data_IF_114126297679
#
_entry.id   IF_114126297679
#
_cell.length_a   1.000
_cell.length_b   1.000
_cell.length_c   1.000
_cell.angle_alpha   90.00
_cell.angle_beta   90.00
_cell.angle_gamma   90.00
#
_symmetry.space_group_name_H-M   'P 1'
#
loop_
_entity.id
_entity.type
_entity.pdbx_description
1 polymer ?
2 water ?
#
# COMPACT_ATOMS: atom_id res chain seq x y z
N UNK A 8 6.99 24.45 2.32
CA UNK A 8 6.29 24.03 1.11
C UNK A 8 6.93 22.76 0.53
N UNK A 9 6.72 21.63 1.19
CA UNK A 9 7.34 20.38 0.77
C UNK A 9 6.91 20.02 -0.64
N UNK A 10 7.89 19.67 -1.48
CA UNK A 10 7.70 19.53 -2.92
C UNK A 10 7.65 18.05 -3.31
N UNK A 11 6.59 17.65 -4.01
CA UNK A 11 6.47 16.28 -4.47
C UNK A 11 6.25 16.24 -5.97
N UNK A 12 7.08 15.48 -6.66
CA UNK A 12 6.93 15.21 -8.09
C UNK A 12 6.79 13.71 -8.27
N UNK A 13 5.75 13.29 -8.99
CA UNK A 13 5.52 11.86 -9.25
C UNK A 13 5.62 11.63 -10.75
N UNK A 14 6.39 10.62 -11.14
CA UNK A 14 6.50 10.20 -12.53
C UNK A 14 5.49 9.07 -12.73
N UNK A 15 4.42 9.36 -13.46
CA UNK A 15 3.32 8.42 -13.58
C UNK A 15 2.64 8.57 -14.93
N UNK A 16 2.16 7.44 -15.47
CA UNK A 16 1.32 7.45 -16.66
C UNK A 16 -0.11 7.89 -16.38
N UNK A 17 -0.54 7.92 -15.12
CA UNK A 17 -1.92 8.27 -14.76
C UNK A 17 -1.91 9.37 -13.71
N UNK A 18 -1.55 10.60 -14.10
CA UNK A 18 -1.49 11.69 -13.12
C UNK A 18 -2.79 11.87 -12.35
N UNK A 19 -3.93 11.69 -13.01
CA UNK A 19 -5.21 11.93 -12.38
C UNK A 19 -5.45 11.04 -11.17
N UNK A 20 -4.82 9.86 -11.14
CA UNK A 20 -4.97 8.98 -9.98
C UNK A 20 -4.67 9.72 -8.70
N UNK A 21 -3.72 10.65 -8.72
CA UNK A 21 -3.29 11.32 -7.51
C UNK A 21 -4.28 12.36 -7.01
N UNK A 22 -5.40 12.54 -7.71
CA UNK A 22 -6.51 13.26 -7.11
C UNK A 22 -7.03 12.56 -5.86
N UNK A 23 -6.79 11.25 -5.75
CA UNK A 23 -7.27 10.52 -4.57
C UNK A 23 -6.59 11.02 -3.30
N UNK A 24 -5.40 11.60 -3.41
CA UNK A 24 -4.72 12.17 -2.25
C UNK A 24 -4.68 13.69 -2.27
N UNK A 25 -4.65 14.34 -3.45
CA UNK A 25 -4.55 15.80 -3.48
C UNK A 25 -5.89 16.51 -3.31
N UNK A 26 -7.02 15.81 -3.42
CA UNK A 26 -8.32 16.47 -3.39
C UNK A 26 -9.18 16.07 -2.21
N UNK A 27 -8.74 15.14 -1.37
CA UNK A 27 -9.57 14.65 -0.28
C UNK A 27 -8.76 14.46 1.00
N UNK A 28 -9.46 14.55 2.13
CA UNK A 28 -8.87 14.17 3.40
C UNK A 28 -7.87 15.18 3.93
N UNK A 29 -7.04 14.70 4.84
CA UNK A 29 -6.02 15.56 5.45
C UNK A 29 -4.94 15.92 4.43
N UNK A 30 -4.57 14.99 3.56
CA UNK A 30 -3.57 15.31 2.54
C UNK A 30 -4.10 16.31 1.54
N UNK A 31 -5.37 16.18 1.13
CA UNK A 31 -5.96 17.18 0.26
C UNK A 31 -5.95 18.57 0.88
N UNK A 32 -6.26 18.64 2.18
CA UNK A 32 -6.24 19.92 2.88
C UNK A 32 -4.85 20.54 2.86
N UNK A 33 -3.80 19.73 3.03
CA UNK A 33 -2.44 20.26 2.98
C UNK A 33 -2.11 20.78 1.58
N UNK A 34 -2.58 20.11 0.54
CA UNK A 34 -2.34 20.58 -0.82
C UNK A 34 -3.08 21.88 -1.10
N UNK A 35 -4.34 21.96 -0.66
CA UNK A 35 -5.12 23.17 -0.86
C UNK A 35 -4.51 24.36 -0.12
N UNK A 36 -3.91 24.12 1.05
CA UNK A 36 -3.25 25.14 1.83
C UNK A 36 -1.80 25.39 1.42
N UNK A 37 -1.29 24.66 0.43
CA UNK A 37 0.07 24.79 -0.06
C UNK A 37 1.13 24.49 1.00
N UNK A 38 0.76 23.72 2.03
CA UNK A 38 1.77 23.16 2.93
C UNK A 38 2.62 22.14 2.17
N UNK A 39 2.04 21.48 1.17
CA UNK A 39 2.75 20.59 0.28
C UNK A 39 2.34 20.92 -1.15
N UNK A 40 3.11 20.40 -2.09
CA UNK A 40 2.84 20.56 -3.52
C UNK A 40 3.09 19.22 -4.22
N UNK A 41 2.15 18.81 -5.07
CA UNK A 41 2.26 17.57 -5.81
C UNK A 41 2.14 17.89 -7.28
N UNK A 42 3.17 17.57 -8.05
CA UNK A 42 3.18 17.76 -9.49
C UNK A 42 3.43 16.42 -10.16
N UNK A 43 2.57 16.06 -11.08
CA UNK A 43 2.67 14.79 -11.79
C UNK A 43 3.33 15.02 -13.14
N UNK A 44 4.23 14.11 -13.51
CA UNK A 44 4.96 14.21 -14.77
C UNK A 44 4.70 12.93 -15.57
N UNK A 45 4.08 13.08 -16.73
CA UNK A 45 3.78 11.94 -17.57
C UNK A 45 4.97 11.63 -18.46
N UNK A 46 5.60 10.47 -18.33
CA UNK A 46 6.73 10.14 -19.21
C UNK A 46 6.38 10.16 -20.68
N UNK A 47 5.08 10.08 -21.01
CA UNK A 47 4.68 10.15 -22.42
C UNK A 47 5.01 11.50 -23.02
N UNK A 48 5.05 12.55 -22.18
CA UNK A 48 5.42 13.87 -22.70
C UNK A 48 6.86 13.91 -23.18
N UNK A 49 7.67 12.92 -22.78
CA UNK A 49 9.07 12.85 -23.17
C UNK A 49 9.35 11.65 -24.07
N UNK A 50 8.30 11.10 -24.68
CA UNK A 50 8.38 9.97 -25.58
C UNK A 50 8.36 10.41 -27.04
N UNK A 51 8.90 9.54 -27.89
CA UNK A 51 8.97 9.79 -29.33
C UNK A 51 7.95 8.91 -30.05
N UNK A 52 7.29 9.48 -31.04
CA UNK A 52 6.31 8.72 -31.79
C UNK A 52 4.89 9.24 -31.68
N UNK A 53 4.08 8.96 -32.69
CA UNK A 53 2.69 9.40 -32.68
C UNK A 53 1.87 8.75 -31.58
N UNK A 54 2.33 7.63 -31.03
CA UNK A 54 1.67 7.00 -29.90
C UNK A 54 2.42 7.18 -28.59
N UNK A 55 3.52 7.94 -28.61
CA UNK A 55 4.24 8.32 -27.40
C UNK A 55 4.55 7.10 -26.53
N UNK A 56 5.21 6.12 -27.14
CA UNK A 56 5.45 4.85 -26.47
C UNK A 56 6.56 4.98 -25.44
N UNK A 57 6.30 4.42 -24.25
CA UNK A 57 7.28 4.34 -23.18
C UNK A 57 7.63 2.91 -22.82
N UNK A 58 7.10 1.93 -23.55
CA UNK A 58 7.30 0.53 -23.24
C UNK A 58 7.77 -0.19 -24.48
N UNK A 59 8.61 -1.20 -24.29
CA UNK A 59 9.13 -1.99 -25.41
C UNK A 59 9.41 -3.42 -24.93
N UNK A 60 9.43 -4.35 -25.88
CA UNK A 60 9.58 -5.76 -25.55
C UNK A 60 10.91 -6.01 -24.85
N UNK A 61 10.97 -7.02 -23.98
CA UNK A 61 12.21 -7.25 -23.22
C UNK A 61 13.30 -7.94 -24.05
N UNK A 62 14.54 -7.49 -23.82
CA UNK A 62 15.68 -8.22 -24.31
C UNK A 62 15.68 -9.60 -23.63
N UNK A 63 16.05 -10.63 -24.38
CA UNK A 63 16.06 -11.96 -23.80
C UNK A 63 14.74 -12.68 -23.80
N UNK A 64 13.68 -12.07 -24.33
CA UNK A 64 12.40 -12.75 -24.41
C UNK A 64 11.62 -12.70 -23.11
N UNK A 65 10.47 -13.36 -23.15
CA UNK A 65 9.56 -13.39 -22.03
C UNK A 65 8.35 -12.51 -22.29
N UNK A 66 7.38 -12.57 -21.39
CA UNK A 66 6.13 -11.83 -21.62
C UNK A 66 6.23 -10.42 -21.09
N UNK A 67 5.35 -9.57 -21.59
CA UNK A 67 5.23 -8.24 -21.05
C UNK A 67 6.08 -7.23 -21.76
N UNK A 68 6.02 -6.01 -21.25
CA UNK A 68 6.78 -4.91 -21.78
C UNK A 68 7.60 -4.29 -20.66
N UNK A 69 8.72 -3.68 -21.03
CA UNK A 69 9.61 -3.01 -20.09
C UNK A 69 9.56 -1.52 -20.38
N UNK A 70 9.54 -0.71 -19.32
CA UNK A 70 9.57 0.74 -19.49
C UNK A 70 10.94 1.21 -19.99
N UNK A 71 10.94 1.99 -21.05
CA UNK A 71 12.18 2.44 -21.65
C UNK A 71 12.90 3.45 -20.74
N UNK A 72 14.22 3.41 -20.81
CA UNK A 72 15.03 4.28 -19.95
C UNK A 72 14.95 5.73 -20.40
N UNK A 73 14.97 5.97 -21.70
CA UNK A 73 15.11 7.34 -22.19
C UNK A 73 13.95 8.24 -21.79
N UNK A 74 12.68 7.88 -22.00
CA UNK A 74 11.60 8.76 -21.52
C UNK A 74 11.63 8.98 -20.02
N UNK A 75 11.94 7.93 -19.25
CA UNK A 75 12.01 8.09 -17.81
C UNK A 75 13.17 9.00 -17.41
N UNK A 76 14.29 8.91 -18.12
CA UNK A 76 15.42 9.78 -17.80
C UNK A 76 15.09 11.24 -18.06
N UNK A 77 14.43 11.53 -19.18
CA UNK A 77 14.06 12.90 -19.49
C UNK A 77 13.06 13.44 -18.47
N UNK A 78 12.12 12.58 -18.04
CA UNK A 78 11.09 13.03 -17.10
C UNK A 78 11.67 13.30 -15.73
N UNK A 79 12.55 12.43 -15.25
CA UNK A 79 13.19 12.65 -13.96
C UNK A 79 14.06 13.91 -14.01
N UNK A 80 14.75 14.15 -15.13
CA UNK A 80 15.52 15.38 -15.27
C UNK A 80 14.60 16.58 -15.21
N UNK A 81 13.46 16.50 -15.89
CA UNK A 81 12.51 17.60 -15.78
C UNK A 81 12.08 17.80 -14.33
N UNK A 82 11.80 16.70 -13.62
CA UNK A 82 11.40 16.80 -12.22
C UNK A 82 12.47 17.47 -11.38
N UNK A 83 13.75 17.11 -11.60
CA UNK A 83 14.82 17.68 -10.81
C UNK A 83 14.92 19.20 -11.01
N UNK A 84 14.72 19.66 -12.25
CA UNK A 84 14.77 21.09 -12.51
C UNK A 84 13.59 21.82 -11.89
N UNK A 85 12.40 21.20 -11.88
CA UNK A 85 11.28 21.81 -11.19
C UNK A 85 11.59 21.96 -9.71
N UNK A 86 12.23 20.94 -9.14
CA UNK A 86 12.52 20.95 -7.71
C UNK A 86 13.55 22.01 -7.38
N UNK A 87 14.59 22.14 -8.21
CA UNK A 87 15.56 23.20 -8.01
C UNK A 87 14.89 24.57 -8.15
N UNK A 88 14.05 24.74 -9.17
CA UNK A 88 13.35 26.02 -9.34
C UNK A 88 12.41 26.30 -8.19
N UNK A 89 11.89 25.27 -7.53
CA UNK A 89 11.04 25.50 -6.36
C UNK A 89 11.82 25.89 -5.12
N UNK A 90 13.15 25.94 -5.19
CA UNK A 90 13.96 26.31 -4.05
C UNK A 90 14.40 25.14 -3.19
N UNK A 91 14.18 23.91 -3.65
CA UNK A 91 14.63 22.75 -2.88
C UNK A 91 16.15 22.65 -2.97
N UNK A 92 16.77 22.27 -1.85
CA UNK A 92 18.20 22.01 -1.86
C UNK A 92 18.50 20.75 -2.67
N UNK A 93 17.98 19.61 -2.21
CA UNK A 93 18.17 18.30 -2.84
C UNK A 93 16.90 17.46 -2.72
N UNK A 94 16.51 16.78 -3.80
CA UNK A 94 15.36 15.87 -3.76
C UNK A 94 15.70 14.47 -4.26
N UNK A 95 15.76 13.47 -3.38
CA UNK A 95 16.05 12.11 -3.85
C UNK A 95 14.97 11.52 -4.73
N UNK A 96 15.40 10.67 -5.66
CA UNK A 96 14.48 9.90 -6.50
C UNK A 96 14.20 8.56 -5.84
N UNK A 97 12.93 8.33 -5.48
CA UNK A 97 12.47 7.11 -4.87
C UNK A 97 11.77 6.26 -5.93
N UNK A 98 12.11 4.99 -6.00
CA UNK A 98 11.44 4.04 -6.87
C UNK A 98 10.64 3.08 -6.01
N UNK A 99 9.34 2.99 -6.27
CA UNK A 99 8.46 2.09 -5.52
C UNK A 99 8.41 0.75 -6.25
N UNK A 100 8.94 -0.30 -5.64
CA UNK A 100 8.92 -1.62 -6.24
C UNK A 100 8.94 -2.66 -5.13
N UNK A 101 8.40 -3.85 -5.37
CA UNK A 101 8.48 -4.93 -4.36
C UNK A 101 9.91 -5.35 -4.02
N UNK A 102 10.90 -4.92 -4.81
CA UNK A 102 12.30 -5.19 -4.58
C UNK A 102 12.99 -4.15 -3.69
N UNK A 103 12.24 -3.17 -3.19
CA UNK A 103 12.82 -2.17 -2.31
C UNK A 103 12.90 -2.61 -0.86
N UNK A 104 13.58 -1.79 -0.06
CA UNK A 104 13.53 -1.93 1.39
C UNK A 104 12.09 -1.84 1.87
N UNK A 105 11.81 -2.52 2.99
CA UNK A 105 10.46 -2.55 3.52
C UNK A 105 10.15 -1.21 4.18
N UNK A 106 9.19 -0.48 3.64
CA UNK A 106 8.74 0.74 4.29
C UNK A 106 8.14 0.42 5.65
N UNK A 107 8.48 1.23 6.66
CA UNK A 107 7.86 1.12 7.97
C UNK A 107 7.87 2.49 8.63
N UNK A 108 7.30 2.57 9.84
CA UNK A 108 7.17 3.86 10.50
C UNK A 108 8.54 4.50 10.73
N UNK A 109 9.56 3.71 11.05
CA UNK A 109 10.89 4.28 11.21
C UNK A 109 11.37 4.90 9.91
N UNK A 110 11.09 4.27 8.78
CA UNK A 110 11.55 4.80 7.51
C UNK A 110 10.79 6.08 7.15
N UNK A 111 9.50 6.13 7.47
CA UNK A 111 8.69 7.30 7.14
C UNK A 111 9.19 8.52 7.89
N UNK A 112 9.58 8.35 9.15
CA UNK A 112 10.06 9.49 9.95
C UNK A 112 11.28 10.14 9.33
N UNK A 113 12.12 9.36 8.63
CA UNK A 113 13.32 9.93 8.02
C UNK A 113 12.99 10.85 6.87
N UNK A 114 11.85 10.61 6.21
CA UNK A 114 11.48 11.42 5.05
C UNK A 114 11.01 12.82 5.46
N UNK A 115 10.47 12.95 6.67
CA UNK A 115 9.90 14.23 7.09
C UNK A 115 10.94 15.33 7.05
N UNK A 116 12.22 14.99 7.21
CA UNK A 116 13.30 15.97 7.18
C UNK A 116 13.65 16.43 5.77
N UNK A 117 12.92 15.98 4.75
CA UNK A 117 13.33 16.27 3.38
C UNK A 117 12.67 17.54 2.85
N UNK A 118 13.30 18.08 1.81
CA UNK A 118 12.72 19.18 1.05
C UNK A 118 11.64 18.69 0.11
N UNK A 119 11.71 17.44 -0.28
CA UNK A 119 10.75 16.88 -1.21
C UNK A 119 11.30 15.61 -1.80
N UNK A 120 10.47 14.99 -2.62
CA UNK A 120 10.77 13.70 -3.23
C UNK A 120 10.40 13.75 -4.70
N UNK A 121 11.10 12.95 -5.49
CA UNK A 121 10.64 12.54 -6.81
C UNK A 121 10.30 11.06 -6.73
N UNK A 122 9.04 10.71 -6.95
CA UNK A 122 8.61 9.32 -6.84
C UNK A 122 8.33 8.78 -8.25
N UNK A 123 9.00 7.68 -8.58
CA UNK A 123 8.89 7.06 -9.89
C UNK A 123 7.93 5.89 -9.80
N UNK A 124 6.84 5.94 -10.57
CA UNK A 124 5.82 4.90 -10.58
C UNK A 124 5.97 4.06 -11.85
N UNK A 125 6.38 2.81 -11.66
CA UNK A 125 6.50 1.91 -12.78
C UNK A 125 5.17 1.34 -13.22
N UNK A 126 5.12 0.96 -14.50
CA UNK A 126 4.01 0.23 -15.07
C UNK A 126 4.56 -0.93 -15.90
N UNK A 127 3.67 -1.67 -16.53
CA UNK A 127 4.05 -2.82 -17.34
C UNK A 127 4.77 -3.84 -16.45
N UNK A 128 5.74 -4.56 -17.00
CA UNK A 128 6.32 -5.69 -16.31
C UNK A 128 7.79 -5.47 -15.97
N UNK A 129 8.21 -4.22 -15.90
CA UNK A 129 9.54 -3.91 -15.46
C UNK A 129 9.95 -2.53 -15.91
N UNK A 130 11.03 -2.06 -15.31
CA UNK A 130 11.67 -0.81 -15.64
C UNK A 130 13.11 -1.13 -16.00
N UNK A 131 13.63 -0.52 -17.07
CA UNK A 131 14.96 -0.87 -17.52
C UNK A 131 15.97 -0.67 -16.40
N UNK A 132 16.72 -1.72 -16.11
CA UNK A 132 17.63 -1.73 -14.96
C UNK A 132 18.63 -0.59 -15.04
N UNK A 133 19.02 -0.20 -16.25
CA UNK A 133 20.01 0.86 -16.38
C UNK A 133 19.44 2.20 -15.96
N UNK A 134 18.14 2.40 -16.14
CA UNK A 134 17.52 3.60 -15.60
C UNK A 134 17.55 3.59 -14.07
N UNK A 135 17.21 2.45 -13.46
CA UNK A 135 17.25 2.37 -12.01
C UNK A 135 18.66 2.67 -11.51
N UNK A 136 19.67 2.05 -12.13
CA UNK A 136 21.04 2.20 -11.67
C UNK A 136 21.51 3.66 -11.70
N UNK A 137 21.05 4.43 -12.68
CA UNK A 137 21.62 5.75 -12.88
C UNK A 137 20.80 6.87 -12.25
N UNK A 138 19.49 6.67 -12.05
CA UNK A 138 18.59 7.75 -11.69
C UNK A 138 17.85 7.56 -10.37
N UNK A 139 17.91 6.38 -9.78
CA UNK A 139 17.16 6.08 -8.57
C UNK A 139 18.10 6.12 -7.38
N UNK A 140 17.74 6.91 -6.37
CA UNK A 140 18.53 6.99 -5.16
C UNK A 140 18.09 5.97 -4.12
N UNK A 141 16.79 5.72 -4.04
CA UNK A 141 16.23 4.83 -3.03
C UNK A 141 15.10 4.02 -3.63
N UNK A 142 14.99 2.79 -3.14
CA UNK A 142 13.98 1.85 -3.62
C UNK A 142 13.25 1.31 -2.40
N UNK A 143 11.92 1.45 -2.39
CA UNK A 143 11.10 1.13 -1.24
C UNK A 143 9.94 0.24 -1.66
N UNK A 144 9.61 -0.74 -0.81
CA UNK A 144 8.46 -1.61 -1.01
C UNK A 144 7.47 -1.39 0.12
N UNK A 145 6.19 -1.23 -0.22
CA UNK A 145 5.17 -1.05 0.81
C UNK A 145 4.66 -2.37 1.36
N UNK A 146 5.01 -3.50 0.74
CA UNK A 146 4.58 -4.82 1.17
C UNK A 146 4.95 -5.90 0.17
N UNK A 147 4.91 -7.16 0.57
CA UNK A 147 5.27 -8.27 -0.31
C UNK A 147 4.05 -8.81 -1.05
N UNK A 148 3.41 -7.93 -1.81
CA UNK A 148 2.32 -8.26 -2.71
C UNK A 148 2.56 -7.54 -4.02
N UNK A 149 1.94 -8.02 -5.08
CA UNK A 149 2.17 -7.51 -6.43
C UNK A 149 0.97 -6.67 -6.86
N UNK A 150 1.24 -5.45 -7.29
CA UNK A 150 0.23 -4.52 -7.77
C UNK A 150 0.45 -4.25 -9.25
N UNK A 151 -0.59 -3.71 -9.90
CA UNK A 151 -0.48 -3.42 -11.32
C UNK A 151 0.44 -2.25 -11.62
N UNK A 152 0.74 -1.41 -10.64
CA UNK A 152 1.59 -0.27 -10.90
C UNK A 152 2.07 0.35 -9.61
N UNK A 153 3.02 1.29 -9.76
CA UNK A 153 3.59 1.97 -8.62
C UNK A 153 2.81 3.15 -8.07
N UNK A 154 1.70 3.54 -8.71
CA UNK A 154 0.94 4.70 -8.24
C UNK A 154 0.42 4.52 -6.82
N UNK A 155 -0.25 3.41 -6.55
CA UNK A 155 -0.79 3.22 -5.20
C UNK A 155 0.30 3.19 -4.13
N UNK A 156 1.44 2.49 -4.30
CA UNK A 156 2.51 2.63 -3.32
C UNK A 156 3.00 4.05 -3.18
N UNK A 157 3.10 4.79 -4.28
CA UNK A 157 3.51 6.19 -4.20
C UNK A 157 2.56 6.99 -3.33
N UNK A 158 1.25 6.80 -3.52
CA UNK A 158 0.27 7.52 -2.70
C UNK A 158 0.38 7.12 -1.24
N UNK A 159 0.61 5.83 -0.97
CA UNK A 159 0.80 5.36 0.39
C UNK A 159 2.00 6.06 1.03
N UNK A 160 3.11 6.14 0.31
CA UNK A 160 4.27 6.83 0.84
C UNK A 160 3.98 8.30 1.07
N UNK A 161 3.35 8.95 0.09
CA UNK A 161 3.08 10.37 0.23
C UNK A 161 2.10 10.63 1.37
N UNK A 162 1.04 9.84 1.46
CA UNK A 162 0.07 10.04 2.54
C UNK A 162 0.74 9.85 3.88
N UNK A 163 1.61 8.85 3.99
CA UNK A 163 2.29 8.57 5.26
C UNK A 163 3.23 9.70 5.65
N UNK A 164 3.77 10.42 4.68
CA UNK A 164 4.66 11.53 5.00
C UNK A 164 3.88 12.78 5.32
N UNK A 165 2.98 13.18 4.42
CA UNK A 165 2.22 14.42 4.58
C UNK A 165 1.51 14.43 5.92
N UNK A 166 0.99 13.27 6.31
CA UNK A 166 0.27 13.14 7.57
C UNK A 166 1.10 13.58 8.77
N UNK A 167 2.43 13.52 8.68
CA UNK A 167 3.32 13.83 9.79
C UNK A 167 3.93 15.23 9.70
N UNK A 168 3.51 16.03 8.76
CA UNK A 168 4.19 17.31 8.60
C UNK A 168 3.62 18.37 9.53
N UNK A 169 4.47 19.28 9.99
CA UNK A 169 3.98 20.41 10.81
C UNK A 169 2.92 21.21 10.07
N UNK A 170 2.00 21.78 10.84
CA UNK A 170 0.80 22.47 10.37
C UNK A 170 -0.18 21.51 9.71
N UNK A 171 0.12 20.20 9.69
CA UNK A 171 -0.84 19.22 9.22
C UNK A 171 -1.32 18.37 10.39
N UNK A 185 4.73 4.00 20.13
CA UNK A 185 5.74 3.56 21.08
C UNK A 185 6.16 2.13 20.81
N UNK A 186 5.51 1.52 19.82
CA UNK A 186 5.75 0.13 19.46
C UNK A 186 4.65 -0.83 19.85
N UNK A 187 3.62 -0.38 20.55
CA UNK A 187 2.52 -1.24 20.95
C UNK A 187 1.30 -1.01 20.06
N UNK A 188 0.46 -2.05 19.98
CA UNK A 188 -0.79 -1.91 19.26
C UNK A 188 -1.79 -1.09 20.07
N UNK A 189 -2.69 -0.43 19.35
CA UNK A 189 -3.72 0.36 20.00
C UNK A 189 -4.71 -0.54 20.73
N UNK A 190 -5.35 0.00 21.74
CA UNK A 190 -6.31 -0.75 22.51
C UNK A 190 -7.71 -0.58 21.94
N UNK A 191 -8.65 -1.45 22.28
CA UNK A 191 -9.99 -1.32 21.74
C UNK A 191 -10.64 -0.02 22.20
N UNK A 192 -11.53 0.50 21.37
CA UNK A 192 -12.16 1.78 21.60
C UNK A 192 -13.67 1.64 21.46
N UNK A 193 -14.40 2.46 22.20
CA UNK A 193 -15.85 2.40 22.24
C UNK A 193 -16.42 3.81 22.22
N UNK A 194 -17.60 3.95 21.60
CA UNK A 194 -18.33 5.20 21.62
C UNK A 194 -19.82 4.88 21.68
N UNK A 195 -20.64 5.94 21.72
CA UNK A 195 -22.07 5.79 21.89
C UNK A 195 -22.62 4.84 20.83
N UNK A 196 -23.64 4.02 21.15
CA UNK A 196 -24.39 4.04 22.42
C UNK A 196 -23.73 3.23 23.53
N UNK A 197 -24.29 3.33 24.73
CA UNK A 197 -23.75 2.59 25.87
C UNK A 197 -23.82 1.08 25.64
N UNK A 198 -24.89 0.62 25.02
CA UNK A 198 -25.07 -0.79 24.69
C UNK A 198 -25.35 -0.92 23.20
N UNK A 199 -24.58 -1.78 22.53
CA UNK A 199 -24.76 -2.03 21.10
C UNK A 199 -24.95 -3.53 20.89
N UNK A 200 -26.14 -3.91 20.42
CA UNK A 200 -26.46 -5.29 20.06
C UNK A 200 -26.12 -6.25 21.20
N UNK A 201 -26.45 -5.83 22.43
CA UNK A 201 -26.18 -6.63 23.61
C UNK A 201 -24.80 -6.49 24.18
N UNK A 202 -23.88 -5.81 23.51
CA UNK A 202 -22.51 -5.65 24.00
C UNK A 202 -22.37 -4.29 24.66
N UNK A 203 -21.96 -4.28 25.92
CA UNK A 203 -21.77 -3.08 26.70
C UNK A 203 -20.30 -2.67 26.71
N UNK A 204 -20.07 -1.39 26.98
CA UNK A 204 -18.71 -0.90 27.23
C UNK A 204 -18.22 -1.46 28.57
N UNK A 205 -16.97 -1.90 28.67
CA UNK A 205 -16.43 -2.26 29.99
C UNK A 205 -16.63 -1.12 30.98
N UNK A 206 -17.05 -1.48 32.20
CA UNK A 206 -17.42 -0.47 33.19
C UNK A 206 -16.24 0.42 33.55
N UNK A 207 -15.02 -0.10 33.49
CA UNK A 207 -13.81 0.70 33.73
C UNK A 207 -13.70 1.83 32.70
N UNK A 211 -15.70 5.96 35.59
CA UNK A 211 -14.36 5.48 35.88
C UNK A 211 -13.38 6.56 36.32
N UNK A 212 -12.21 6.14 36.80
CA UNK A 212 -11.19 7.07 37.27
C UNK A 212 -10.08 7.19 36.23
N UNK A 213 -9.45 8.37 36.20
CA UNK A 213 -8.44 8.66 35.18
C UNK A 213 -7.26 7.70 35.30
N UNK A 214 -6.71 7.59 36.51
CA UNK A 214 -5.56 6.72 36.72
C UNK A 214 -5.92 5.28 36.38
N UNK A 215 -7.01 4.76 36.98
CA UNK A 215 -7.38 3.37 36.74
C UNK A 215 -7.74 3.11 35.29
N UNK A 216 -8.13 4.14 34.53
CA UNK A 216 -8.45 3.95 33.12
C UNK A 216 -7.18 3.83 32.29
N UNK A 217 -6.20 4.70 32.53
CA UNK A 217 -4.95 4.61 31.79
C UNK A 217 -4.25 3.29 32.03
N UNK A 218 -4.34 2.77 33.27
CA UNK A 218 -3.79 1.45 33.56
C UNK A 218 -4.50 0.38 32.75
N UNK A 219 -5.83 0.45 32.66
CA UNK A 219 -6.58 -0.51 31.87
C UNK A 219 -6.21 -0.42 30.40
N UNK A 220 -6.12 0.81 29.88
CA UNK A 220 -5.76 0.99 28.48
C UNK A 220 -4.40 0.37 28.17
N UNK A 221 -3.43 0.56 29.07
CA UNK A 221 -2.09 0.01 28.85
C UNK A 221 -2.11 -1.52 28.89
N UNK A 222 -2.81 -2.11 29.86
CA UNK A 222 -2.86 -3.56 29.91
C UNK A 222 -3.55 -4.13 28.68
N UNK A 223 -4.56 -3.45 28.14
CA UNK A 223 -5.18 -3.88 26.90
C UNK A 223 -4.21 -3.83 25.73
N UNK A 224 -3.41 -2.77 25.64
CA UNK A 224 -2.47 -2.63 24.54
C UNK A 224 -1.39 -3.70 24.60
N UNK A 225 -0.84 -3.96 25.79
CA UNK A 225 0.22 -4.95 25.92
C UNK A 225 -0.26 -6.32 25.49
N UNK A 226 -1.42 -6.74 25.99
CA UNK A 226 -1.95 -8.07 25.66
C UNK A 226 -2.26 -8.18 24.17
N UNK A 227 -2.92 -7.17 23.60
CA UNK A 227 -3.21 -7.19 22.18
C UNK A 227 -1.92 -7.34 21.37
N UNK A 228 -0.89 -6.58 21.74
CA UNK A 228 0.41 -6.76 21.10
C UNK A 228 0.96 -8.13 21.39
N UNK A 229 0.82 -8.59 22.64
CA UNK A 229 1.29 -9.92 23.01
C UNK A 229 0.61 -11.00 22.19
N UNK A 230 -0.70 -10.91 22.01
CA UNK A 230 -1.43 -11.98 21.32
C UNK A 230 -1.18 -11.94 19.82
N UNK A 231 -1.06 -10.75 19.24
CA UNK A 231 -1.06 -10.62 17.79
C UNK A 231 0.34 -10.42 17.19
N UNK A 232 1.22 -9.70 17.87
CA UNK A 232 2.55 -9.38 17.35
C UNK A 232 3.59 -9.56 18.46
N UNK A 233 3.77 -10.79 18.95
CA UNK A 233 4.66 -10.99 20.10
C UNK A 233 6.12 -10.65 19.83
N UNK A 234 6.54 -10.59 18.57
CA UNK A 234 7.91 -10.18 18.27
C UNK A 234 8.14 -8.71 18.56
N UNK A 235 7.07 -7.91 18.64
CA UNK A 235 7.21 -6.49 18.95
C UNK A 235 7.40 -6.24 20.44
N UNK A 236 7.04 -7.21 21.28
CA UNK A 236 7.26 -7.05 22.71
C UNK A 236 8.75 -6.96 23.01
N UNK A 237 9.57 -7.70 22.26
CA UNK A 237 11.01 -7.67 22.47
C UNK A 237 11.61 -6.29 22.24
N UNK A 238 10.95 -5.45 21.43
CA UNK A 238 11.49 -4.17 21.01
C UNK A 238 10.68 -2.99 21.57
N UNK A 239 9.92 -3.20 22.65
CA UNK A 239 9.15 -2.14 23.28
C UNK A 239 9.91 -1.61 24.49
N UNK A 240 9.83 -0.30 24.71
CA UNK A 240 10.47 0.36 25.83
C UNK A 240 9.40 0.96 26.72
N UNK A 241 9.25 0.41 27.93
CA UNK A 241 8.19 0.80 28.84
C UNK A 241 8.71 1.81 29.87
N UNK A 242 7.86 2.78 30.20
CA UNK A 242 8.16 3.71 31.27
C UNK A 242 8.19 2.99 32.61
N UNK A 243 8.74 3.65 33.62
CA UNK A 243 8.76 3.07 34.96
C UNK A 243 7.34 2.80 35.46
N UNK A 244 6.41 3.70 35.16
CA UNK A 244 5.02 3.50 35.57
C UNK A 244 4.43 2.26 34.92
N UNK A 245 4.69 2.08 33.62
CA UNK A 245 4.14 0.93 32.90
C UNK A 245 4.76 -0.38 33.38
N UNK A 246 6.05 -0.37 33.71
CA UNK A 246 6.67 -1.57 34.26
C UNK A 246 5.99 -2.00 35.55
N UNK A 247 5.61 -1.03 36.39
CA UNK A 247 4.91 -1.36 37.63
C UNK A 247 3.53 -1.93 37.35
N UNK A 248 2.83 -1.37 36.37
CA UNK A 248 1.51 -1.88 36.00
C UNK A 248 1.57 -3.35 35.60
N UNK A 249 2.60 -3.72 34.84
CA UNK A 249 2.75 -5.12 34.42
C UNK A 249 2.96 -6.03 35.62
N UNK A 250 3.89 -5.67 36.50
CA UNK A 250 4.19 -6.51 37.65
C UNK A 250 3.02 -6.61 38.63
N UNK A 251 2.21 -5.55 38.74
CA UNK A 251 1.07 -5.58 39.64
C UNK A 251 -0.02 -6.55 39.17
N UNK A 252 -0.15 -6.74 37.85
CA UNK A 252 -1.11 -7.69 37.31
C UNK A 252 -0.49 -9.06 37.06
N UNK B 9 -17.64 -10.36 -10.38
CA UNK B 9 -17.10 -10.29 -9.02
C UNK B 9 -17.50 -8.96 -8.39
N UNK B 10 -18.00 -9.03 -7.18
CA UNK B 10 -18.65 -7.90 -6.51
C UNK B 10 -17.72 -7.30 -5.48
N UNK B 11 -17.51 -5.98 -5.55
CA UNK B 11 -16.68 -5.26 -4.57
C UNK B 11 -17.48 -4.11 -3.99
N UNK B 12 -17.60 -4.08 -2.67
CA UNK B 12 -18.22 -2.97 -1.96
C UNK B 12 -17.25 -2.41 -0.95
N UNK B 13 -17.04 -1.09 -0.97
CA UNK B 13 -16.16 -0.43 0.00
C UNK B 13 -17.00 0.56 0.80
N UNK B 14 -16.82 0.51 2.12
CA UNK B 14 -17.45 1.47 3.03
C UNK B 14 -16.46 2.60 3.26
N UNK B 15 -16.75 3.78 2.71
CA UNK B 15 -15.79 4.87 2.77
C UNK B 15 -16.51 6.20 2.84
N UNK B 16 -15.94 7.14 3.58
CA UNK B 16 -16.39 8.52 3.57
C UNK B 16 -15.96 9.27 2.31
N UNK B 17 -15.01 8.72 1.56
CA UNK B 17 -14.47 9.35 0.36
C UNK B 17 -14.62 8.41 -0.82
N UNK B 18 -15.85 8.18 -1.29
CA UNK B 18 -16.03 7.29 -2.45
C UNK B 18 -15.22 7.71 -3.66
N UNK B 19 -15.06 9.03 -3.86
CA UNK B 19 -14.41 9.55 -5.06
C UNK B 19 -12.97 9.09 -5.17
N UNK B 20 -12.32 8.84 -4.03
CA UNK B 20 -10.96 8.32 -4.04
C UNK B 20 -10.85 7.05 -4.89
N UNK B 21 -11.91 6.26 -4.95
CA UNK B 21 -11.82 4.98 -5.63
C UNK B 21 -11.87 5.11 -7.14
N UNK B 22 -11.96 6.33 -7.68
CA UNK B 22 -11.73 6.54 -9.10
C UNK B 22 -10.33 6.12 -9.52
N UNK B 23 -9.37 6.12 -8.60
CA UNK B 23 -8.00 5.76 -8.96
C UNK B 23 -7.88 4.32 -9.44
N UNK B 24 -8.80 3.44 -9.04
CA UNK B 24 -8.77 2.06 -9.48
C UNK B 24 -9.86 1.76 -10.50
N UNK B 25 -11.02 2.41 -10.42
CA UNK B 25 -12.10 2.11 -11.34
C UNK B 25 -11.97 2.85 -12.66
N UNK B 26 -11.14 3.90 -12.73
CA UNK B 26 -11.06 4.75 -13.91
C UNK B 26 -9.72 4.74 -14.62
N UNK B 27 -8.71 4.04 -14.11
CA UNK B 27 -7.40 4.04 -14.74
C UNK B 27 -6.78 2.65 -14.69
N UNK B 28 -5.92 2.38 -15.68
CA UNK B 28 -5.09 1.20 -15.65
C UNK B 28 -5.84 -0.09 -16.00
N UNK B 29 -5.22 -1.20 -15.59
CA UNK B 29 -5.79 -2.52 -15.87
C UNK B 29 -7.07 -2.73 -15.08
N UNK B 30 -7.12 -2.25 -13.84
CA UNK B 30 -8.35 -2.40 -13.06
C UNK B 30 -9.49 -1.60 -13.67
N UNK B 31 -9.20 -0.39 -14.16
CA UNK B 31 -10.22 0.39 -14.84
C UNK B 31 -10.75 -0.32 -16.08
N UNK B 32 -9.85 -0.92 -16.86
CA UNK B 32 -10.28 -1.67 -18.04
C UNK B 32 -11.19 -2.83 -17.65
N UNK B 33 -10.86 -3.50 -16.55
CA UNK B 33 -11.73 -4.57 -16.07
C UNK B 33 -13.08 -4.04 -15.64
N UNK B 34 -13.12 -2.86 -15.02
CA UNK B 34 -14.38 -2.28 -14.59
C UNK B 34 -15.21 -1.84 -15.79
N UNK B 35 -14.57 -1.22 -16.78
CA UNK B 35 -15.29 -0.78 -17.97
C UNK B 35 -15.87 -1.97 -18.73
N UNK B 36 -15.18 -3.11 -18.71
CA UNK B 36 -15.66 -4.32 -19.36
C UNK B 36 -16.60 -5.13 -18.49
N UNK B 37 -16.90 -4.65 -17.27
CA UNK B 37 -17.79 -5.33 -16.32
C UNK B 37 -17.27 -6.69 -15.90
N UNK B 38 -15.96 -6.91 -16.04
CA UNK B 38 -15.37 -8.09 -15.43
C UNK B 38 -15.46 -7.99 -13.91
N UNK B 39 -15.42 -6.77 -13.37
CA UNK B 39 -15.65 -6.51 -11.96
C UNK B 39 -16.60 -5.33 -11.81
N UNK B 40 -17.09 -5.14 -10.59
CA UNK B 40 -17.94 -4.02 -10.23
C UNK B 40 -17.55 -3.54 -8.82
N UNK B 41 -17.42 -2.22 -8.66
CA UNK B 41 -17.05 -1.61 -7.38
C UNK B 41 -18.12 -0.60 -7.01
N UNK B 42 -18.73 -0.77 -5.83
CA UNK B 42 -19.74 0.15 -5.32
C UNK B 42 -19.29 0.73 -3.99
N UNK B 43 -19.30 2.06 -3.90
CA UNK B 43 -18.87 2.75 -2.69
C UNK B 43 -20.08 3.16 -1.88
N UNK B 44 -20.00 2.97 -0.57
CA UNK B 44 -21.09 3.24 0.36
C UNK B 44 -20.59 4.20 1.43
N UNK B 45 -21.20 5.39 1.50
CA UNK B 45 -20.81 6.41 2.47
C UNK B 45 -21.59 6.22 3.77
N UNK B 46 -20.94 5.98 4.91
CA UNK B 46 -21.68 5.84 6.17
C UNK B 46 -22.46 7.09 6.55
N UNK B 47 -22.12 8.26 5.98
CA UNK B 47 -22.85 9.47 6.31
C UNK B 47 -24.30 9.39 5.87
N UNK B 48 -24.59 8.63 4.81
CA UNK B 48 -25.96 8.48 4.35
C UNK B 48 -26.82 7.68 5.33
N UNK B 49 -26.21 6.97 6.27
CA UNK B 49 -26.94 6.12 7.21
C UNK B 49 -26.91 6.66 8.64
N UNK B 50 -26.61 7.95 8.82
CA UNK B 50 -26.66 8.56 10.14
C UNK B 50 -27.96 9.34 10.28
N UNK B 51 -28.43 9.46 11.52
CA UNK B 51 -29.67 10.17 11.80
C UNK B 51 -29.40 11.50 12.49
N UNK B 55 -25.69 14.72 10.93
CA UNK B 55 -25.38 13.37 10.47
C UNK B 55 -23.95 12.97 10.82
N UNK B 56 -23.61 13.07 12.10
CA UNK B 56 -22.25 12.81 12.56
C UNK B 56 -21.98 11.32 12.59
N UNK B 57 -20.76 10.94 12.18
CA UNK B 57 -20.34 9.54 12.21
C UNK B 57 -19.20 9.30 13.19
N UNK B 58 -18.77 10.31 13.93
CA UNK B 58 -17.66 10.20 14.87
C UNK B 58 -18.06 10.80 16.20
N UNK B 59 -17.57 10.22 17.29
CA UNK B 59 -17.89 10.72 18.62
C UNK B 59 -16.73 10.43 19.57
N UNK B 60 -16.70 11.19 20.67
CA UNK B 60 -15.63 11.07 21.65
C UNK B 60 -15.59 9.66 22.25
N UNK B 61 -14.43 9.21 22.72
CA UNK B 61 -14.33 7.86 23.29
C UNK B 61 -14.96 7.78 24.67
N UNK B 62 -15.55 6.61 24.97
CA UNK B 62 -16.14 6.37 26.29
C UNK B 62 -15.12 6.52 27.41
N UNK B 63 -14.00 5.79 27.33
CA UNK B 63 -13.03 5.89 28.41
C UNK B 63 -12.33 7.22 28.53
N UNK B 64 -12.69 8.21 27.71
CA UNK B 64 -12.03 9.49 27.71
C UNK B 64 -10.78 9.43 26.86
N UNK B 65 -10.08 10.56 26.79
CA UNK B 65 -8.89 10.62 25.97
C UNK B 65 -9.14 11.36 24.67
N UNK B 66 -8.09 11.51 23.87
CA UNK B 66 -8.21 12.32 22.65
C UNK B 66 -8.75 11.52 21.47
N UNK B 67 -9.24 12.25 20.49
CA UNK B 67 -9.67 11.66 19.23
C UNK B 67 -11.14 11.33 19.18
N UNK B 68 -11.53 10.79 18.02
CA UNK B 68 -12.90 10.39 17.76
C UNK B 68 -12.95 8.94 17.28
N UNK B 69 -14.05 8.27 17.59
CA UNK B 69 -14.27 6.88 17.21
C UNK B 69 -15.43 6.82 16.23
N UNK B 70 -15.27 5.99 15.19
CA UNK B 70 -16.36 5.77 14.24
C UNK B 70 -17.47 4.98 14.91
N UNK B 71 -18.69 5.49 14.80
CA UNK B 71 -19.82 4.87 15.47
C UNK B 71 -20.23 3.57 14.80
N UNK B 72 -20.72 2.63 15.62
CA UNK B 72 -21.08 1.31 15.12
C UNK B 72 -22.36 1.36 14.29
N UNK B 73 -23.36 2.12 14.75
CA UNK B 73 -24.67 2.08 14.10
C UNK B 73 -24.62 2.53 12.65
N UNK B 74 -24.01 3.67 12.27
CA UNK B 74 -23.92 4.00 10.84
C UNK B 74 -23.17 2.95 10.04
N UNK B 75 -22.08 2.41 10.59
CA UNK B 75 -21.31 1.38 9.88
C UNK B 75 -22.11 0.10 9.76
N UNK B 76 -22.89 -0.26 10.79
CA UNK B 76 -23.69 -1.47 10.73
C UNK B 76 -24.78 -1.37 9.66
N UNK B 77 -25.45 -0.21 9.57
CA UNK B 77 -26.42 -0.03 8.50
C UNK B 77 -25.75 -0.07 7.14
N UNK B 78 -24.55 0.50 7.04
CA UNK B 78 -23.85 0.53 5.76
C UNK B 78 -23.35 -0.85 5.37
N UNK B 79 -22.77 -1.58 6.33
CA UNK B 79 -22.30 -2.93 6.03
C UNK B 79 -23.46 -3.84 5.67
N UNK B 80 -24.59 -3.70 6.38
CA UNK B 80 -25.78 -4.49 6.02
C UNK B 80 -26.33 -4.08 4.66
N UNK B 81 -26.36 -2.78 4.37
CA UNK B 81 -26.74 -2.35 3.02
C UNK B 81 -25.81 -2.95 1.98
N UNK B 82 -24.51 -2.99 2.28
CA UNK B 82 -23.56 -3.65 1.38
C UNK B 82 -23.89 -5.12 1.21
N UNK B 83 -24.25 -5.79 2.31
CA UNK B 83 -24.57 -7.21 2.25
C UNK B 83 -25.78 -7.49 1.37
N UNK B 84 -26.80 -6.64 1.45
CA UNK B 84 -27.98 -6.85 0.63
C UNK B 84 -27.66 -6.61 -0.84
N UNK B 85 -26.79 -5.64 -1.12
CA UNK B 85 -26.36 -5.41 -2.50
C UNK B 85 -25.63 -6.63 -3.07
N UNK B 86 -24.78 -7.26 -2.26
CA UNK B 86 -24.01 -8.41 -2.73
C UNK B 86 -24.90 -9.63 -2.95
N UNK B 87 -25.83 -9.89 -2.02
CA UNK B 87 -26.76 -11.00 -2.20
C UNK B 87 -27.63 -10.77 -3.44
N UNK B 88 -28.09 -9.54 -3.63
CA UNK B 88 -28.90 -9.23 -4.79
C UNK B 88 -28.11 -9.44 -6.08
N UNK B 89 -26.80 -9.26 -6.02
CA UNK B 89 -25.95 -9.56 -7.17
C UNK B 89 -25.70 -11.06 -7.32
N UNK B 90 -26.15 -11.87 -6.37
CA UNK B 90 -26.01 -13.31 -6.46
C UNK B 90 -24.75 -13.89 -5.84
N UNK B 91 -24.01 -13.13 -5.06
CA UNK B 91 -22.81 -13.68 -4.42
C UNK B 91 -23.19 -14.63 -3.30
N UNK B 92 -22.54 -15.79 -3.27
CA UNK B 92 -22.75 -16.77 -2.20
C UNK B 92 -22.09 -16.31 -0.90
N UNK B 93 -20.77 -16.15 -0.91
CA UNK B 93 -20.05 -15.80 0.30
C UNK B 93 -19.22 -14.56 0.03
N UNK B 94 -19.45 -13.53 0.85
CA UNK B 94 -18.71 -12.28 0.79
C UNK B 94 -18.20 -11.94 2.19
N UNK B 95 -16.91 -12.12 2.46
CA UNK B 95 -16.39 -11.71 3.76
C UNK B 95 -16.33 -10.20 3.88
N UNK B 96 -16.53 -9.72 5.11
CA UNK B 96 -16.36 -8.31 5.42
C UNK B 96 -14.92 -8.15 5.92
N UNK B 97 -14.10 -7.44 5.15
CA UNK B 97 -12.70 -7.21 5.48
C UNK B 97 -12.53 -5.79 6.00
N UNK B 98 -11.81 -5.65 7.12
CA UNK B 98 -11.48 -4.35 7.70
C UNK B 98 -9.99 -4.10 7.55
N UNK B 99 -9.64 -2.96 6.96
CA UNK B 99 -8.24 -2.59 6.76
C UNK B 99 -7.79 -1.74 7.95
N UNK B 100 -6.84 -2.26 8.74
CA UNK B 100 -6.28 -1.55 9.88
C UNK B 100 -4.86 -2.03 10.13
N UNK B 101 -4.00 -1.18 10.69
CA UNK B 101 -2.63 -1.62 11.03
C UNK B 101 -2.56 -2.74 12.10
N UNK B 102 -3.64 -3.04 12.81
CA UNK B 102 -3.61 -4.13 13.78
C UNK B 102 -3.94 -5.48 13.16
N UNK B 103 -4.18 -5.55 11.84
CA UNK B 103 -4.50 -6.80 11.20
C UNK B 103 -3.29 -7.62 10.80
N UNK B 104 -3.56 -8.86 10.41
CA UNK B 104 -2.53 -9.70 9.80
C UNK B 104 -1.96 -9.02 8.57
N UNK B 105 -0.68 -9.26 8.32
CA UNK B 105 0.01 -8.63 7.22
C UNK B 105 -0.38 -9.28 5.89
N UNK B 106 -0.97 -8.50 5.00
CA UNK B 106 -1.24 -8.96 3.65
C UNK B 106 0.06 -9.36 2.95
N UNK B 107 -0.01 -10.45 2.18
CA UNK B 107 1.09 -10.81 1.29
C UNK B 107 0.52 -11.56 0.08
N UNK B 108 1.42 -11.94 -0.82
CA UNK B 108 1.00 -12.58 -2.06
C UNK B 108 0.23 -13.87 -1.78
N UNK B 109 0.62 -14.59 -0.74
CA UNK B 109 -0.12 -15.80 -0.37
C UNK B 109 -1.55 -15.46 0.04
N UNK B 110 -1.73 -14.37 0.77
CA UNK B 110 -3.07 -13.99 1.21
C UNK B 110 -3.92 -13.52 0.03
N UNK B 111 -3.30 -12.78 -0.90
CA UNK B 111 -4.05 -12.26 -2.04
C UNK B 111 -4.59 -13.39 -2.90
N UNK B 112 -3.78 -14.44 -3.10
CA UNK B 112 -4.25 -15.60 -3.85
C UNK B 112 -5.44 -16.24 -3.17
N UNK B 113 -5.51 -16.19 -1.84
CA UNK B 113 -6.62 -16.80 -1.11
C UNK B 113 -7.93 -16.08 -1.36
N UNK B 114 -7.89 -14.79 -1.71
CA UNK B 114 -9.11 -14.05 -1.94
C UNK B 114 -9.83 -14.49 -3.20
N UNK B 115 -9.09 -15.04 -4.17
CA UNK B 115 -9.68 -15.45 -5.44
C UNK B 115 -10.81 -16.46 -5.21
N UNK B 116 -10.76 -17.20 -4.10
CA UNK B 116 -11.79 -18.20 -3.80
C UNK B 116 -13.11 -17.59 -3.38
N UNK B 117 -13.24 -16.27 -3.34
CA UNK B 117 -14.42 -15.61 -2.82
C UNK B 117 -15.36 -15.19 -3.95
N UNK B 118 -16.63 -14.96 -3.58
CA UNK B 118 -17.59 -14.35 -4.49
C UNK B 118 -17.45 -12.84 -4.58
N UNK B 119 -16.89 -12.21 -3.57
CA UNK B 119 -16.75 -10.77 -3.53
C UNK B 119 -16.44 -10.32 -2.13
N UNK B 120 -16.20 -9.02 -2.00
CA UNK B 120 -15.73 -8.45 -0.74
C UNK B 120 -16.55 -7.23 -0.35
N UNK B 121 -16.71 -7.07 0.96
CA UNK B 121 -17.06 -5.80 1.56
C UNK B 121 -15.83 -5.34 2.34
N UNK B 122 -15.25 -4.23 1.91
CA UNK B 122 -14.05 -3.69 2.55
C UNK B 122 -14.43 -2.44 3.32
N UNK B 123 -14.08 -2.42 4.61
CA UNK B 123 -14.41 -1.33 5.51
C UNK B 123 -13.18 -0.44 5.67
N UNK B 124 -13.33 0.84 5.31
CA UNK B 124 -12.25 1.83 5.39
C UNK B 124 -12.47 2.71 6.60
N UNK B 125 -11.61 2.58 7.60
CA UNK B 125 -11.72 3.44 8.76
C UNK B 125 -11.15 4.83 8.54
N UNK B 126 -11.65 5.78 9.33
CA UNK B 126 -11.09 7.13 9.41
C UNK B 126 -11.02 7.51 10.88
N UNK B 127 -10.58 8.72 11.16
CA UNK B 127 -10.44 9.26 12.53
C UNK B 127 -9.40 8.38 13.26
N UNK B 128 -9.59 8.10 14.54
CA UNK B 128 -8.60 7.38 15.33
C UNK B 128 -9.11 6.03 15.83
N UNK B 129 -10.11 5.45 15.19
CA UNK B 129 -10.54 4.12 15.59
C UNK B 129 -11.96 3.83 15.18
N UNK B 130 -12.31 2.55 15.29
CA UNK B 130 -13.65 2.04 15.05
C UNK B 130 -14.11 1.34 16.31
N UNK B 131 -15.39 1.52 16.65
CA UNK B 131 -15.94 0.93 17.87
C UNK B 131 -15.71 -0.58 17.87
N UNK B 132 -15.12 -1.08 18.96
CA UNK B 132 -14.73 -2.48 19.04
C UNK B 132 -15.91 -3.40 18.82
N UNK B 133 -17.11 -3.00 19.25
CA UNK B 133 -18.27 -3.86 19.13
C UNK B 133 -18.72 -4.01 17.68
N UNK B 134 -18.50 -2.99 16.84
CA UNK B 134 -18.77 -3.16 15.42
C UNK B 134 -17.84 -4.19 14.82
N UNK B 135 -16.55 -4.11 15.16
CA UNK B 135 -15.60 -5.08 14.66
C UNK B 135 -15.99 -6.49 15.11
N UNK B 136 -16.34 -6.62 16.40
CA UNK B 136 -16.70 -7.93 16.94
C UNK B 136 -17.88 -8.55 16.21
N UNK B 137 -18.81 -7.72 15.75
CA UNK B 137 -20.07 -8.20 15.21
C UNK B 137 -20.13 -8.26 13.69
N UNK B 138 -19.32 -7.47 12.98
CA UNK B 138 -19.46 -7.35 11.54
C UNK B 138 -18.22 -7.66 10.72
N UNK B 139 -17.04 -7.76 11.34
CA UNK B 139 -15.79 -7.93 10.59
C UNK B 139 -15.35 -9.39 10.65
N UNK B 140 -15.14 -9.98 9.48
CA UNK B 140 -14.67 -11.37 9.39
C UNK B 140 -13.14 -11.46 9.33
N UNK B 141 -12.49 -10.52 8.66
CA UNK B 141 -11.05 -10.56 8.49
C UNK B 141 -10.49 -9.15 8.64
N UNK B 142 -9.29 -9.08 9.21
CA UNK B 142 -8.62 -7.81 9.47
C UNK B 142 -7.23 -7.89 8.88
N UNK B 143 -6.92 -6.99 7.95
CA UNK B 143 -5.69 -7.09 7.21
C UNK B 143 -4.95 -5.75 7.23
N UNK B 144 -3.63 -5.84 7.37
CA UNK B 144 -2.75 -4.69 7.33
C UNK B 144 -1.85 -4.81 6.11
N UNK B 145 -1.72 -3.72 5.35
CA UNK B 145 -0.85 -3.71 4.17
C UNK B 145 0.59 -3.40 4.52
N UNK B 146 0.86 -2.95 5.75
CA UNK B 146 2.21 -2.60 6.15
C UNK B 146 2.22 -1.96 7.53
N UNK B 147 3.42 -1.91 8.11
CA UNK B 147 3.59 -1.33 9.45
C UNK B 147 3.97 0.14 9.36
N UNK B 148 3.08 0.91 8.72
CA UNK B 148 3.17 2.35 8.65
C UNK B 148 1.77 2.91 8.89
N UNK B 149 1.70 4.17 9.27
CA UNK B 149 0.42 4.77 9.66
C UNK B 149 -0.05 5.69 8.54
N UNK B 150 -1.28 5.47 8.08
CA UNK B 150 -1.89 6.28 7.06
C UNK B 150 -3.06 7.06 7.64
N UNK B 151 -3.48 8.10 6.92
CA UNK B 151 -4.57 8.94 7.38
C UNK B 151 -5.92 8.24 7.32
N UNK B 152 -6.03 7.12 6.61
CA UNK B 152 -7.32 6.45 6.49
C UNK B 152 -7.13 5.07 5.89
N UNK B 153 -8.22 4.32 5.89
CA UNK B 153 -8.22 2.98 5.35
C UNK B 153 -8.44 2.87 3.85
N UNK B 154 -8.71 3.99 3.17
CA UNK B 154 -9.01 3.94 1.74
C UNK B 154 -7.82 3.41 0.95
N UNK B 155 -6.63 3.98 1.15
CA UNK B 155 -5.49 3.55 0.36
C UNK B 155 -5.20 2.06 0.57
N UNK B 156 -5.21 1.51 1.79
CA UNK B 156 -5.10 0.05 1.89
C UNK B 156 -6.19 -0.71 1.15
N UNK B 157 -7.42 -0.21 1.18
CA UNK B 157 -8.50 -0.86 0.45
C UNK B 157 -8.19 -0.94 -1.04
N UNK B 158 -7.72 0.17 -1.62
CA UNK B 158 -7.38 0.16 -3.04
C UNK B 158 -6.22 -0.78 -3.31
N UNK B 159 -5.22 -0.79 -2.42
CA UNK B 159 -4.12 -1.73 -2.55
C UNK B 159 -4.64 -3.17 -2.57
N UNK B 160 -5.57 -3.49 -1.68
CA UNK B 160 -6.12 -4.83 -1.66
C UNK B 160 -6.91 -5.11 -2.93
N UNK B 161 -7.73 -4.15 -3.36
CA UNK B 161 -8.56 -4.37 -4.55
C UNK B 161 -7.69 -4.53 -5.80
N UNK B 162 -6.64 -3.71 -5.93
CA UNK B 162 -5.80 -3.77 -7.11
C UNK B 162 -5.08 -5.12 -7.24
N UNK B 163 -4.52 -5.64 -6.15
CA UNK B 163 -3.78 -6.89 -6.21
C UNK B 163 -4.67 -8.08 -6.48
N UNK B 164 -5.95 -7.98 -6.15
CA UNK B 164 -6.89 -9.06 -6.45
C UNK B 164 -7.36 -8.96 -7.89
N UNK B 165 -7.85 -7.79 -8.29
CA UNK B 165 -8.39 -7.58 -9.63
C UNK B 165 -7.33 -7.95 -10.68
N UNK B 166 -6.07 -7.62 -10.40
CA UNK B 166 -4.97 -7.94 -11.31
C UNK B 166 -4.85 -9.43 -11.60
N UNK B 167 -5.27 -10.28 -10.67
CA UNK B 167 -5.09 -11.73 -10.76
C UNK B 167 -6.35 -12.44 -11.22
N UNK B 168 -7.37 -11.70 -11.64
CA UNK B 168 -8.61 -12.38 -11.97
C UNK B 168 -8.57 -12.89 -13.41
N UNK B 169 -9.20 -14.04 -13.65
CA UNK B 169 -9.26 -14.57 -15.03
C UNK B 169 -9.89 -13.56 -15.98
N UNK B 170 -9.42 -13.60 -17.23
CA UNK B 170 -9.71 -12.64 -18.31
C UNK B 170 -9.05 -11.29 -18.06
N UNK B 171 -8.28 -11.15 -16.98
CA UNK B 171 -7.49 -9.95 -16.75
C UNK B 171 -6.00 -10.27 -16.86
N UNK B 185 7.37 -17.28 -7.02
CA UNK B 185 7.83 -18.49 -6.36
C UNK B 185 8.55 -18.19 -5.03
N UNK B 186 8.62 -16.92 -4.65
CA UNK B 186 9.30 -16.52 -3.44
C UNK B 186 10.60 -15.79 -3.64
N UNK B 187 11.06 -15.63 -4.87
CA UNK B 187 12.27 -14.89 -5.18
C UNK B 187 11.91 -13.53 -5.75
N UNK B 188 12.84 -12.60 -5.61
CA UNK B 188 12.66 -11.28 -6.22
C UNK B 188 12.83 -11.39 -7.73
N UNK B 189 12.19 -10.49 -8.46
CA UNK B 189 12.32 -10.51 -9.91
C UNK B 189 13.75 -10.19 -10.31
N UNK B 190 14.13 -10.66 -11.50
CA UNK B 190 15.47 -10.37 -11.98
C UNK B 190 15.46 -9.10 -12.84
N UNK B 191 16.61 -8.50 -13.11
CA UNK B 191 16.63 -7.25 -13.87
C UNK B 191 16.10 -7.42 -15.29
N UNK B 192 15.58 -6.32 -15.83
CA UNK B 192 14.96 -6.30 -17.15
C UNK B 192 15.54 -5.19 -18.01
N UNK B 193 15.56 -5.43 -19.32
CA UNK B 193 16.20 -4.51 -20.27
C UNK B 193 15.39 -4.42 -21.57
N UNK B 194 15.40 -3.23 -22.17
CA UNK B 194 14.85 -3.03 -23.50
C UNK B 194 15.69 -1.98 -24.21
N UNK B 195 15.32 -1.66 -25.45
CA UNK B 195 16.08 -0.73 -26.29
C UNK B 195 16.30 0.57 -25.53
N UNK B 196 17.43 1.27 -25.73
CA UNK B 196 18.47 1.00 -26.75
C UNK B 196 19.50 -0.01 -26.32
N UNK B 197 20.38 -0.43 -27.23
CA UNK B 197 21.38 -1.44 -26.90
C UNK B 197 22.32 -0.93 -25.81
N UNK B 198 22.71 0.34 -25.89
CA UNK B 198 23.55 0.97 -24.88
C UNK B 198 22.87 2.24 -24.39
N UNK B 199 22.76 2.37 -23.07
CA UNK B 199 22.15 3.54 -22.45
C UNK B 199 23.15 4.16 -21.49
N UNK B 200 23.58 5.39 -21.79
CA UNK B 200 24.49 6.12 -20.90
C UNK B 200 25.70 5.30 -20.51
N UNK B 201 26.28 4.60 -21.49
CA UNK B 201 27.44 3.78 -21.28
C UNK B 201 27.19 2.36 -20.82
N UNK B 202 25.97 2.00 -20.43
CA UNK B 202 25.66 0.65 -19.96
C UNK B 202 25.05 -0.19 -21.08
N UNK B 203 25.59 -1.39 -21.28
CA UNK B 203 25.10 -2.31 -22.31
C UNK B 203 24.10 -3.30 -21.72
N UNK B 204 23.22 -3.81 -22.59
CA UNK B 204 22.41 -4.96 -22.20
C UNK B 204 23.32 -6.17 -22.10
N UNK B 205 23.19 -6.99 -21.05
CA UNK B 205 23.97 -8.23 -21.00
C UNK B 205 23.82 -9.02 -22.28
N UNK B 206 24.96 -9.54 -22.76
CA UNK B 206 24.99 -10.24 -24.03
C UNK B 206 24.15 -11.50 -24.00
N UNK B 207 24.07 -12.15 -22.84
CA UNK B 207 23.26 -13.35 -22.68
C UNK B 207 21.79 -13.06 -23.00
N UNK B 208 21.29 -11.90 -22.57
CA UNK B 208 19.95 -11.49 -22.99
C UNK B 208 19.91 -11.12 -24.46
N UNK B 209 20.97 -10.47 -24.96
CA UNK B 209 20.91 -9.95 -26.32
C UNK B 209 20.88 -11.09 -27.33
N UNK B 210 21.77 -12.07 -27.18
CA UNK B 210 21.96 -13.09 -28.20
C UNK B 210 21.84 -14.51 -27.67
N UNK B 211 21.31 -14.71 -26.46
CA UNK B 211 21.27 -16.02 -25.86
C UNK B 211 20.07 -16.82 -26.30
N UNK B 212 20.06 -18.10 -25.93
CA UNK B 212 18.98 -19.00 -26.28
C UNK B 212 18.16 -19.38 -25.06
N UNK B 213 17.26 -20.34 -25.25
CA UNK B 213 16.28 -20.70 -24.22
C UNK B 213 16.94 -21.15 -22.92
N UNK B 214 17.82 -22.16 -23.00
CA UNK B 214 18.43 -22.72 -21.79
C UNK B 214 19.31 -21.71 -21.06
N UNK B 215 20.33 -21.15 -21.75
CA UNK B 215 21.27 -20.28 -21.05
C UNK B 215 20.63 -18.99 -20.55
N UNK B 216 19.52 -18.55 -21.14
CA UNK B 216 18.87 -17.37 -20.60
C UNK B 216 18.10 -17.72 -19.32
N UNK B 217 17.35 -18.83 -19.34
CA UNK B 217 16.60 -19.20 -18.15
C UNK B 217 17.53 -19.46 -16.97
N UNK B 218 18.71 -20.02 -17.24
CA UNK B 218 19.70 -20.18 -16.17
C UNK B 218 20.14 -18.82 -15.63
N UNK B 219 20.42 -17.87 -16.52
CA UNK B 219 20.89 -16.56 -16.08
C UNK B 219 19.81 -15.84 -15.27
N UNK B 220 18.57 -15.86 -15.76
CA UNK B 220 17.48 -15.21 -15.02
C UNK B 220 17.32 -15.82 -13.65
N UNK B 221 17.39 -17.15 -13.53
CA UNK B 221 17.25 -17.76 -12.21
C UNK B 221 18.39 -17.38 -11.27
N UNK B 222 19.63 -17.41 -11.76
CA UNK B 222 20.75 -17.03 -10.90
C UNK B 222 20.66 -15.56 -10.49
N UNK B 223 20.17 -14.70 -11.39
CA UNK B 223 19.97 -13.31 -11.02
C UNK B 223 18.90 -13.18 -9.93
N UNK B 224 17.81 -13.95 -10.04
CA UNK B 224 16.76 -13.86 -9.03
C UNK B 224 17.27 -14.32 -7.67
N UNK B 225 18.00 -15.44 -7.65
CA UNK B 225 18.50 -15.98 -6.40
C UNK B 225 19.46 -15.00 -5.73
N UNK B 226 20.42 -14.46 -6.48
CA UNK B 226 21.41 -13.57 -5.90
C UNK B 226 20.76 -12.28 -5.40
N UNK B 227 19.90 -11.69 -6.22
CA UNK B 227 19.20 -10.47 -5.82
C UNK B 227 18.39 -10.71 -4.54
N UNK B 228 17.73 -11.85 -4.44
CA UNK B 228 17.01 -12.17 -3.22
C UNK B 228 17.97 -12.32 -2.05
N UNK B 229 19.08 -13.03 -2.27
CA UNK B 229 20.06 -13.21 -1.21
C UNK B 229 20.60 -11.88 -0.70
N UNK B 230 20.91 -10.95 -1.61
CA UNK B 230 21.50 -9.69 -1.21
C UNK B 230 20.49 -8.78 -0.53
N UNK B 231 19.24 -8.76 -1.01
CA UNK B 231 18.29 -7.77 -0.54
C UNK B 231 17.30 -8.32 0.48
N UNK B 232 16.88 -9.57 0.34
CA UNK B 232 15.88 -10.16 1.22
C UNK B 232 16.31 -11.56 1.61
N UNK B 233 17.42 -11.69 2.35
CA UNK B 233 17.94 -13.04 2.64
C UNK B 233 17.02 -13.87 3.51
N UNK B 234 16.06 -13.24 4.20
CA UNK B 234 15.08 -14.00 4.96
C UNK B 234 14.13 -14.78 4.07
N UNK B 235 14.00 -14.40 2.80
CA UNK B 235 13.11 -15.12 1.91
C UNK B 235 13.73 -16.39 1.35
N UNK B 236 15.06 -16.52 1.41
CA UNK B 236 15.70 -17.73 0.90
C UNK B 236 15.27 -18.95 1.70
N UNK B 237 15.07 -18.78 3.01
CA UNK B 237 14.70 -19.91 3.86
C UNK B 237 13.37 -20.53 3.46
N UNK B 238 12.49 -19.78 2.79
CA UNK B 238 11.15 -20.24 2.50
C UNK B 238 10.91 -20.50 1.00
N UNK B 239 11.96 -20.63 0.23
CA UNK B 239 11.84 -20.98 -1.19
C UNK B 239 12.18 -22.46 -1.36
N UNK B 240 11.44 -23.14 -2.22
CA UNK B 240 11.69 -24.55 -2.53
C UNK B 240 12.12 -24.64 -3.99
N UNK B 241 13.34 -25.08 -4.22
CA UNK B 241 13.91 -25.06 -5.55
C UNK B 241 13.72 -26.40 -6.24
N UNK B 242 13.40 -26.34 -7.53
CA UNK B 242 13.35 -27.55 -8.34
C UNK B 242 14.75 -28.16 -8.46
N UNK B 243 14.79 -29.43 -8.88
CA UNK B 243 16.07 -30.09 -9.10
C UNK B 243 16.88 -29.34 -10.15
N UNK B 244 16.22 -28.81 -11.17
CA UNK B 244 16.93 -28.04 -12.19
C UNK B 244 17.60 -26.83 -11.57
N UNK B 245 16.88 -26.11 -10.72
CA UNK B 245 17.46 -24.93 -10.10
C UNK B 245 18.55 -25.29 -9.10
N UNK B 246 18.36 -26.37 -8.35
CA UNK B 246 19.41 -26.81 -7.44
C UNK B 246 20.69 -27.14 -8.19
N UNK B 247 20.57 -27.73 -9.39
CA UNK B 247 21.77 -28.01 -10.19
C UNK B 247 22.42 -26.72 -10.67
N UNK B 248 21.63 -25.74 -11.08
CA UNK B 248 22.18 -24.45 -11.49
C UNK B 248 22.99 -23.79 -10.38
N UNK B 249 22.49 -23.86 -9.15
CA UNK B 249 23.19 -23.25 -8.02
C UNK B 249 24.51 -23.93 -7.77
N UNK B 250 24.51 -25.27 -7.69
CA UNK B 250 25.72 -26.02 -7.39
C UNK B 250 26.76 -25.85 -8.49
N UNK B 251 26.33 -25.65 -9.74
CA UNK B 251 27.28 -25.44 -10.82
C UNK B 251 28.05 -24.13 -10.64
N UNK B 252 27.46 -23.16 -9.95
CA UNK B 252 28.16 -21.91 -9.66
C UNK B 252 28.88 -21.97 -8.31
N UNK B 253 28.20 -22.44 -7.27
CA UNK B 253 28.79 -22.54 -5.93
C UNK B 253 29.84 -23.65 -5.88
#
# INVERSE_FOLDING_TARGET
>A
MAHHHHHHVFFAVITLFPEMFDAITAYGISGRAAKRDIVQVTCINPRDFAEGNYRRVDERPFGGGPGMVMMAEPLAKAINHAKQLASRAGCVHVPVVYMSPQGKTLNEQAVQQFVDYDGLIVLCGRYEGVDERLIQHYVDQEWSIGDYVLSGGELPAMVLLDSIIRRLPNVMSDEQSAIQDSFVDGLLDCPQYTKPDQFEGLDVPEILKSGHHANIEKWRFLQRYQRTLERRPELIEQVTLTKQQKKWLSDEQG
>B
MAHHHHHHVFFAVITLFPEMFDAITAYGISGRAAKRDIVQVTCINPRDFAEGNYRRVDERPFGGGPGMVMMAEPLAKAINHAKQLASRAGCVHVPVVYMSPQGKTLNEQAVQQFVDYDGLIVLCGRYEGVDERLIQHYVDQEWSIGDYVLSGGELPAMVLLDSIIRRLPNVMSDEQSAIQDSFVDGLLDCPQYTKPDQFEGLDVPEILKSGHHANIEKWRFLQRYQRTLERRPELIEQVTLTKQQKKWLSDEQG
#
